data_IF_780655090198
#
_entry.id   IF_780655090198
#
_cell.length_a   1.000
_cell.length_b   1.000
_cell.length_c   1.000
_cell.angle_alpha   90.00
_cell.angle_beta   90.00
_cell.angle_gamma   90.00
#
_symmetry.space_group_name_H-M   'P 1'
#
loop_
_entity.id
_entity.type
_entity.pdbx_description
1 polymer ?
#
# COMPACT_ATOMS: atom_id res chain seq x y z
N UNK A 1 23.90 0.78 1.05
CA UNK A 1 22.55 1.08 2.00
C UNK A 1 21.40 1.97 1.25
N UNK A 2 20.15 1.45 1.28
CA UNK A 2 19.06 1.75 0.48
C UNK A 2 17.72 2.00 1.12
N UNK A 3 16.86 3.02 1.21
CA UNK A 3 16.02 3.30 1.58
C UNK A 3 14.85 2.82 0.42
N UNK A 4 14.28 1.78 0.90
CA UNK A 4 12.88 1.65 -0.23
C UNK A 4 11.67 1.46 0.69
N UNK A 5 10.61 2.02 -0.03
CA UNK A 5 9.44 2.27 0.55
C UNK A 5 8.34 2.82 -0.36
N UNK A 6 7.54 2.97 0.31
CA UNK A 6 6.10 3.80 -0.27
C UNK A 6 4.88 4.30 0.63
N UNK A 7 4.39 5.11 0.35
CA UNK A 7 3.33 5.80 0.67
C UNK A 7 2.29 5.80 -0.01
N UNK A 8 0.73 6.29 0.88
CA UNK A 8 -0.39 6.49 0.20
C UNK A 8 -1.34 7.52 1.16
N UNK A 9 -1.90 8.71 0.41
CA UNK A 9 -2.89 9.09 1.63
C UNK A 9 -4.04 9.28 1.36
N UNK A 10 -5.22 9.08 1.96
CA UNK A 10 -6.54 9.28 1.75
C UNK A 10 -6.81 11.06 1.61
N UNK A 11 -7.42 11.31 0.21
CA UNK A 11 -8.25 12.43 0.45
C UNK A 11 -9.43 12.55 -0.90
N UNK A 12 -10.47 13.60 -0.32
CA UNK A 12 -11.32 13.27 -1.63
C UNK A 12 -10.57 13.71 -2.96
N UNK A 13 -9.69 14.30 -2.78
CA UNK A 13 -9.33 14.51 -4.60
C UNK A 13 -8.29 13.52 -5.17
N UNK A 14 -7.46 12.79 -4.23
CA UNK A 14 -7.34 11.29 -5.02
C UNK A 14 -8.43 10.71 -5.40
N UNK A 15 -9.46 10.50 -4.53
CA UNK A 15 -10.71 9.56 -4.83
C UNK A 15 -10.98 10.06 -5.87
N UNK A 16 -11.37 11.27 -6.42
CA UNK A 16 -11.98 11.68 -7.31
C UNK A 16 -11.35 11.52 -8.61
N UNK A 17 -10.07 11.74 -9.09
CA UNK A 17 -9.09 11.33 -9.96
C UNK A 17 -8.98 10.02 -10.43
N UNK A 18 -9.22 8.98 -9.53
CA UNK A 18 -9.42 7.54 -9.60
C UNK A 18 -10.63 6.90 -10.10
N UNK A 19 -11.81 7.56 -8.81
CA UNK A 19 -12.80 7.60 -9.82
C UNK A 19 -13.20 7.82 -11.20
N UNK A 20 -12.85 9.28 -11.82
CA UNK A 20 -12.87 9.57 -12.80
C UNK A 20 -11.79 8.32 -13.62
N UNK A 21 -11.13 7.58 -13.50
CA UNK A 21 -10.50 6.32 -14.04
C UNK A 21 -11.33 5.25 -14.12
N UNK A 22 -12.38 4.76 -13.18
CA UNK A 22 -13.57 4.21 -13.17
C UNK A 22 -12.20 2.95 -12.37
N UNK A 23 -11.29 3.10 -11.61
CA UNK A 23 -10.50 2.30 -11.18
C UNK A 23 -11.04 2.14 -9.29
N UNK A 24 -11.72 2.81 -8.87
CA UNK A 24 -12.79 2.74 -7.11
C UNK A 24 -13.33 1.25 -7.42
N UNK A 25 -13.81 0.42 -6.03
CA UNK A 25 -14.47 0.34 -5.97
C UNK A 25 -15.85 0.82 -5.72
N UNK A 26 -17.07 0.15 -6.68
CA UNK A 26 -18.15 0.68 -6.59
C UNK A 26 -19.44 -0.43 -5.93
N UNK A 27 -19.32 -1.43 -6.16
CA UNK A 27 -20.20 -3.03 -6.19
C UNK A 27 -20.64 -3.00 -4.94
N UNK A 28 -19.90 -2.66 -3.77
CA UNK A 28 -19.98 -2.45 -2.40
C UNK A 28 -20.54 -1.50 -1.61
N UNK A 29 -21.01 -0.41 -2.11
CA UNK A 29 -21.43 1.02 -1.71
C UNK A 29 -22.60 0.64 -0.32
N UNK A 30 -23.44 -0.60 -0.36
CA UNK A 30 -24.48 -0.86 0.26
C UNK A 30 -23.73 -1.64 1.34
N UNK A 31 -22.58 -2.00 1.51
CA UNK A 31 -21.77 -2.88 2.35
C UNK A 31 -20.29 -2.58 2.50
N UNK A 32 -20.27 -1.01 2.50
CA UNK A 32 -18.79 -0.83 2.51
C UNK A 32 -17.33 -1.48 3.21
N UNK A 33 -18.05 -2.24 4.83
CA UNK A 33 -16.86 -3.02 5.36
C UNK A 33 -16.37 -4.58 4.74
N UNK A 34 -17.28 -4.54 3.70
CA UNK A 34 -16.93 -6.02 2.27
C UNK A 34 -16.20 -5.37 1.37
N UNK A 35 -15.62 -3.76 0.89
CA UNK A 35 -15.44 -3.22 -0.05
C UNK A 35 -13.61 -3.98 -0.41
N UNK A 36 -13.29 -3.32 1.00
CA UNK A 36 -11.53 -3.89 0.73
C UNK A 36 -11.24 -5.14 0.91
N UNK A 37 -10.83 -5.73 -0.30
CA UNK A 37 -10.78 -7.22 -0.56
C UNK A 37 -9.92 -7.51 -1.58
N UNK A 38 -8.37 -6.92 -0.95
CA UNK A 38 -7.22 -7.29 -1.58
C UNK A 38 -7.03 -9.03 -1.84
N UNK A 39 -6.60 -9.36 -3.23
CA UNK A 39 -6.47 -10.51 -3.70
C UNK A 39 -7.83 -11.24 -3.73
N UNK A 40 -8.91 -10.60 -3.68
CA UNK A 40 -10.04 -12.05 -3.36
C UNK A 40 -10.65 -11.59 -5.14
N UNK A 41 -11.00 -12.48 -5.38
CA UNK A 41 -11.55 -12.95 -6.97
C UNK A 41 -12.48 -12.00 -7.30
N UNK A 42 -13.24 -11.73 -6.23
CA UNK A 42 -14.41 -10.37 -6.21
C UNK A 42 -14.44 -8.75 -5.80
N UNK A 43 -13.49 -8.93 -5.64
CA UNK A 43 -12.23 -7.70 -6.04
C UNK A 43 -13.05 -6.56 -7.29
N UNK A 44 -13.37 -5.45 -7.08
CA UNK A 44 -13.65 -4.28 -8.02
C UNK A 44 -13.11 -2.89 -8.26
N UNK A 45 -12.09 -3.37 -7.42
CA UNK A 45 -11.23 -1.74 -7.24
C UNK A 45 -10.60 -1.13 -6.54
N UNK A 46 -10.23 -0.03 -6.15
CA UNK A 46 -9.45 0.57 -4.84
C UNK A 46 -10.68 0.70 -3.98
N UNK A 47 -9.88 0.73 -2.86
CA UNK A 47 -10.71 1.11 -1.49
C UNK A 47 -9.28 1.71 -1.28
N UNK A 48 -8.98 3.48 -1.01
CA UNK A 48 -8.57 4.25 -0.78
C UNK A 48 -8.18 4.12 0.99
N UNK A 49 -6.88 3.96 1.51
CA UNK A 49 -6.82 4.37 2.34
C UNK A 49 -5.04 5.22 2.72
N UNK A 50 -5.29 5.69 3.73
CA UNK A 50 -3.59 6.11 4.47
C UNK A 50 -2.75 4.98 4.09
N UNK A 51 -1.52 5.16 4.49
CA UNK A 51 -0.36 4.77 4.85
C UNK A 51 0.82 4.43 4.53
N UNK A 52 2.11 3.78 5.31
CA UNK A 52 3.27 4.95 4.44
C UNK A 52 4.68 3.51 5.23
N UNK A 53 5.52 2.78 4.19
CA UNK A 53 5.94 1.73 5.39
C UNK A 53 7.38 1.91 4.11
N UNK A 54 8.57 1.60 4.99
CA UNK A 54 9.96 1.91 4.13
C UNK A 54 11.37 1.05 5.17
N UNK A 55 11.49 0.52 3.98
CA UNK A 55 12.60 -0.74 4.27
C UNK A 55 14.11 -0.28 4.66
N UNK A 56 15.27 -0.86 4.93
CA UNK A 56 16.09 -0.79 4.89
C UNK A 56 16.94 -1.84 4.06
N UNK A 57 17.27 -1.14 2.95
CA UNK A 57 18.56 -2.53 2.34
C UNK A 57 19.91 -2.14 2.36
N UNK A 58 20.59 -3.44 3.03
CA UNK A 58 21.56 -2.98 3.24
C UNK A 58 22.75 -4.40 2.48
N UNK A 59 23.79 -4.37 2.01
CA UNK A 59 24.71 -5.32 1.82
C UNK A 59 24.56 -6.42 2.97
N UNK A 60 24.97 -7.69 3.11
CA UNK A 60 24.99 -8.57 4.55
C UNK A 60 26.07 -8.10 4.87
N UNK A 61 27.72 -7.96 4.04
CA UNK A 61 28.39 -8.25 4.55
C UNK A 61 28.77 -6.82 5.54
N UNK A 62 28.45 -5.66 4.91
CA UNK A 62 28.67 -4.63 5.57
C UNK A 62 27.81 -4.16 6.92
N UNK A 63 26.65 -4.88 7.38
CA UNK A 63 25.60 -5.19 7.86
C UNK A 63 26.02 -6.15 9.11
N UNK A 64 26.97 -7.30 8.64
CA UNK A 64 27.05 -7.69 9.88
C UNK A 64 28.36 -7.02 10.19
N UNK A 65 29.41 -6.26 9.37
CA UNK A 65 30.23 -5.96 10.45
C UNK A 65 29.95 -4.87 11.15
N UNK A 66 28.83 -3.87 11.40
CA UNK A 66 28.67 -2.93 11.84
C UNK A 66 27.67 -3.80 12.87
N UNK A 67 27.55 -4.71 13.15
CA UNK A 67 26.68 -5.68 14.35
C UNK A 67 24.92 -5.85 14.01
N UNK A 68 24.64 -5.35 12.48
CA UNK A 68 23.31 -4.49 12.83
C UNK A 68 22.06 -6.00 13.20
N UNK A 69 21.22 -5.24 13.33
CA UNK A 69 19.91 -6.59 13.60
C UNK A 69 19.47 -6.74 12.43
N UNK A 70 19.58 -7.77 12.00
CA UNK A 70 19.37 -8.22 10.60
C UNK A 70 17.80 -8.96 10.75
N UNK A 71 16.81 -8.38 10.13
CA UNK A 71 15.60 -9.20 10.00
C UNK A 71 15.04 -10.47 8.78
N UNK A 72 15.70 -9.99 7.45
CA UNK A 72 15.51 -11.36 6.56
C UNK A 72 16.63 -11.25 5.47
#
# INVERSE_FOLDING_TARGET
MVFAGGGEEESWELSLLFDAMSAMSSAFNDRPEQASRAFDAARDGFVIAGGGGMLVLEALEHAKARGANILA
#
